data_IF_430948558927
#
_entry.id   IF_430948558927
#
_cell.length_a   1.000
_cell.length_b   1.000
_cell.length_c   1.000
_cell.angle_alpha   90.00
_cell.angle_beta   90.00
_cell.angle_gamma   90.00
#
_symmetry.space_group_name_H-M   'P 1'
#
loop_
_entity.id
_entity.type
_entity.pdbx_description
1 polymer ?
#
# COMPACT_ATOMS: atom_id res chain seq x y z
N UNK A 1 41.97 -0.06 7.47
CA UNK A 1 40.59 -0.11 8.06
C UNK A 1 40.25 0.57 6.28
N UNK A 2 40.28 1.57 6.12
CA UNK A 2 39.29 2.37 5.32
C UNK A 2 39.49 1.29 3.57
N UNK A 3 40.65 0.38 3.52
CA UNK A 3 40.89 -0.67 2.23
C UNK A 3 40.43 -1.56 2.30
N UNK A 4 40.63 -2.60 3.92
CA UNK A 4 38.98 -3.64 3.94
C UNK A 4 37.91 -3.34 4.17
N UNK A 5 37.23 -1.95 4.31
CA UNK A 5 35.85 -1.30 4.37
C UNK A 5 35.24 -1.81 2.73
N UNK A 6 36.36 -0.89 1.90
CA UNK A 6 35.64 -0.55 0.57
C UNK A 6 35.25 -1.99 -0.36
N UNK A 7 36.48 -3.03 0.05
CA UNK A 7 36.42 -4.32 0.08
C UNK A 7 35.41 -4.75 -0.17
N UNK A 8 35.05 -4.86 1.32
CA UNK A 8 33.84 -5.80 2.07
C UNK A 8 32.32 -5.05 1.30
N UNK A 9 32.41 -3.56 1.28
CA UNK A 9 31.33 -3.24 0.60
C UNK A 9 30.79 -3.51 -0.71
N UNK A 10 32.27 -3.44 -1.36
CA UNK A 10 32.10 -3.88 -2.60
C UNK A 10 31.24 -5.57 -3.14
N UNK A 11 31.84 -6.26 -1.94
CA UNK A 11 31.77 -7.58 -2.16
C UNK A 11 30.30 -7.68 -1.57
N UNK A 12 30.16 -7.18 -0.44
CA UNK A 12 28.27 -6.82 -0.31
C UNK A 12 27.35 -6.11 -0.89
N UNK A 13 27.90 -5.79 -2.01
CA UNK A 13 26.83 -4.89 -3.24
C UNK A 13 27.04 -5.71 -4.45
N UNK A 14 28.23 -6.43 -4.21
CA UNK A 14 28.74 -7.58 -5.36
C UNK A 14 27.32 -8.90 -5.03
N UNK A 15 26.93 -9.10 -3.66
CA UNK A 15 25.93 -10.37 -3.34
C UNK A 15 25.03 -10.30 -3.50
N UNK A 16 24.34 -9.06 -3.57
CA UNK A 16 23.52 -8.11 -3.44
C UNK A 16 22.70 -8.63 -5.15
N UNK A 17 23.66 -7.61 -5.54
CA UNK A 17 23.38 -8.11 -6.71
C UNK A 17 22.91 -9.05 -7.74
N UNK A 18 23.78 -10.38 -7.36
CA UNK A 18 24.01 -11.75 -7.97
C UNK A 18 22.83 -12.93 -7.32
N UNK A 19 22.45 -12.00 -6.01
CA UNK A 19 21.65 -12.59 -5.18
C UNK A 19 22.28 -14.13 -4.48
N UNK A 20 24.03 -13.63 -4.98
CA UNK A 20 24.78 -14.90 -4.27
C UNK A 20 24.82 -14.79 -2.56
N UNK A 21 24.12 -15.97 -2.04
CA UNK A 21 24.32 -16.52 -0.55
C UNK A 21 25.40 -16.40 0.03
N UNK A 22 26.09 -17.42 -1.08
CA UNK A 22 27.52 -18.26 -0.55
C UNK A 22 28.96 -16.93 -0.16
N UNK A 23 28.26 -16.50 -1.30
CA UNK A 23 29.59 -14.82 -0.98
C UNK A 23 29.08 -14.11 -0.06
N UNK A 24 27.94 -13.92 0.32
CA UNK A 24 27.39 -12.87 1.31
C UNK A 24 27.63 -13.90 2.59
N UNK A 25 27.76 -15.14 2.79
CA UNK A 25 28.05 -15.41 3.94
C UNK A 25 29.70 -15.83 4.20
N UNK A 26 30.44 -15.98 3.26
CA UNK A 26 31.99 -15.62 3.09
C UNK A 26 32.35 -14.23 3.26
N UNK A 27 31.69 -13.31 3.17
CA UNK A 27 32.34 -11.80 3.57
C UNK A 27 31.54 -11.78 5.20
N UNK A 28 30.82 -12.05 5.51
CA UNK A 28 30.43 -11.97 6.75
C UNK A 28 31.16 -12.79 7.57
N UNK A 29 31.94 -13.92 7.35
CA UNK A 29 32.36 -14.69 8.26
C UNK A 29 33.91 -13.98 7.98
N UNK A 30 34.28 -13.26 7.40
CA UNK A 30 35.51 -12.21 7.12
C UNK A 30 35.37 -11.11 7.94
N UNK A 31 33.92 -10.73 8.47
CA UNK A 31 33.53 -9.60 8.74
C UNK A 31 33.69 -9.89 10.59
N UNK A 32 33.27 -10.92 10.79
CA UNK A 32 33.18 -11.64 11.95
C UNK A 32 34.90 -11.98 12.67
N UNK A 33 35.50 -12.43 11.65
CA UNK A 33 36.77 -12.66 11.88
C UNK A 33 37.92 -11.45 12.11
N UNK A 34 37.47 -10.48 11.44
CA UNK A 34 38.49 -9.63 11.28
C UNK A 34 38.19 -8.15 12.71
N UNK A 35 36.81 -8.34 12.56
CA UNK A 35 36.31 -7.67 13.62
C UNK A 35 36.18 -7.70 15.13
N UNK A 36 36.00 -8.75 15.16
CA UNK A 36 35.25 -9.86 16.48
C UNK A 36 36.17 -10.93 17.01
N UNK A 37 36.92 -11.50 15.97
CA UNK A 37 37.63 -12.06 17.16
C UNK A 37 38.92 -11.56 17.60
N UNK A 38 39.62 -10.47 17.45
CA UNK A 38 40.76 -10.07 18.53
C UNK A 38 40.25 -9.45 19.17
N UNK A 39 38.95 -9.24 19.44
CA UNK A 39 38.42 -8.41 20.69
C UNK A 39 37.84 -9.89 21.58
N UNK A 40 37.20 -10.67 21.50
CA UNK A 40 37.04 -11.76 22.26
C UNK A 40 38.55 -12.40 22.74
N UNK A 41 39.52 -12.32 22.28
CA UNK A 41 40.80 -12.40 22.92
C UNK A 41 41.55 -11.50 24.11
N UNK A 42 41.06 -10.70 24.40
CA UNK A 42 41.32 -9.89 25.37
C UNK A 42 42.49 -8.60 24.75
N UNK A 43 42.37 -8.62 23.70
CA UNK A 43 43.04 -7.28 22.93
C UNK A 43 42.40 -6.34 23.13
N UNK A 44 42.81 -5.03 23.79
CA UNK A 44 42.27 -3.85 23.47
C UNK A 44 41.59 -3.70 22.74
N UNK A 45 40.63 -3.54 22.69
CA UNK A 45 39.16 -2.81 21.65
C UNK A 45 39.85 -2.31 20.45
N UNK A 46 40.91 -2.54 19.31
CA UNK A 46 41.79 -1.59 18.61
C UNK A 46 40.97 -0.98 17.22
N UNK A 47 40.19 0.26 17.75
CA UNK A 47 39.04 1.04 17.02
C UNK A 47 37.79 0.13 17.21
N UNK A 48 36.84 1.42 17.54
CA UNK A 48 35.60 0.84 17.66
C UNK A 48 35.35 0.25 16.17
N UNK A 49 34.34 -0.82 16.51
CA UNK A 49 33.83 -1.18 14.93
C UNK A 49 33.19 -0.39 14.39
N UNK A 50 33.82 -0.40 12.69
CA UNK A 50 32.98 0.79 11.94
C UNK A 50 31.60 0.24 11.62
N UNK A 51 30.58 0.80 12.52
CA UNK A 51 29.27 0.50 12.57
C UNK A 51 28.91 0.63 10.94
N UNK A 52 28.79 1.26 10.09
CA UNK A 52 28.89 1.24 8.52
C UNK A 52 28.96 -0.42 8.17
N UNK A 53 29.94 -0.85 8.04
CA UNK A 53 30.07 -2.36 7.62
C UNK A 53 29.17 -3.25 8.42
N UNK A 54 28.72 -3.23 9.39
CA UNK A 54 27.37 -3.82 10.16
C UNK A 54 26.18 -3.57 9.09
N UNK A 55 26.13 -2.40 8.98
CA UNK A 55 24.69 -1.87 8.39
C UNK A 55 24.59 -2.10 7.02
N UNK A 56 25.77 -2.36 6.43
CA UNK A 56 25.51 -2.90 4.99
C UNK A 56 25.68 -3.98 4.92
N UNK A 57 26.37 -4.53 5.73
CA UNK A 57 26.18 -6.05 5.85
C UNK A 57 24.38 -6.84 6.30
N UNK A 58 23.92 -6.02 7.20
CA UNK A 58 22.55 -6.13 7.94
C UNK A 58 21.54 -6.08 6.34
N UNK A 59 21.53 -5.00 6.04
CA UNK A 59 20.91 -4.35 4.38
C UNK A 59 21.19 -6.13 3.25
N UNK A 60 22.64 -5.79 2.86
CA UNK A 60 22.57 -7.00 2.22
C UNK A 60 22.01 -8.48 2.64
N UNK A 61 22.17 -8.46 3.18
CA UNK A 61 21.68 -10.11 4.15
C UNK A 61 20.31 -10.01 4.31
N UNK A 62 19.27 -9.20 4.40
CA UNK A 62 18.22 -8.72 4.29
C UNK A 62 17.79 -8.82 2.95
N UNK A 63 18.36 -7.90 1.95
CA UNK A 63 18.22 -7.80 0.56
C UNK A 63 18.44 -9.53 -0.46
N UNK A 64 19.51 -10.51 0.47
CA UNK A 64 19.58 -11.85 -0.42
C UNK A 64 18.62 -12.66 0.82
N UNK A 65 18.07 -12.28 1.57
CA UNK A 65 17.10 -13.19 2.52
C UNK A 65 18.05 -14.33 3.70
N UNK A 66 18.53 -13.19 4.18
CA UNK A 66 19.81 -13.96 5.10
C UNK A 66 18.98 -13.06 6.56
N UNK A 67 17.99 -13.88 7.10
CA UNK A 67 17.67 -12.80 8.24
C UNK A 67 18.70 -12.96 9.23
N UNK A 68 19.23 -14.40 9.76
CA UNK A 68 20.11 -14.88 10.76
C UNK A 68 21.41 -13.73 10.86
N UNK A 69 21.89 -13.60 9.65
CA UNK A 69 22.85 -12.47 9.39
C UNK A 69 23.10 -10.67 9.71
N UNK A 70 21.73 -10.45 9.17
CA UNK A 70 21.16 -9.43 9.68
C UNK A 70 20.84 -9.19 11.11
N UNK A 71 20.31 -10.14 11.85
CA UNK A 71 20.32 -10.39 13.39
C UNK A 71 21.61 -10.45 14.11
N UNK A 72 22.42 -10.63 13.81
CA UNK A 72 23.93 -10.92 14.16
C UNK A 72 24.15 -9.75 14.23
N UNK A 73 24.17 -8.76 12.91
CA UNK A 73 24.42 -7.66 12.68
C UNK A 73 23.67 -6.50 13.36
N UNK A 74 22.57 -6.65 13.47
CA UNK A 74 21.93 -5.56 14.12
C UNK A 74 22.13 -5.41 15.60
N UNK A 75 22.37 -6.69 15.89
CA UNK A 75 22.86 -6.75 17.78
C UNK A 75 24.02 -6.35 17.77
N UNK A 76 25.20 -6.08 17.04
CA UNK A 76 26.45 -5.43 17.17
C UNK A 76 26.13 -3.85 17.25
N UNK A 77 25.14 -3.87 16.38
CA UNK A 77 24.62 -2.29 16.11
C UNK A 77 23.91 -1.77 17.32
N UNK A 78 23.30 -2.90 18.21
CA UNK A 78 22.52 -2.47 19.83
C UNK A 78 23.27 -2.44 20.26
N UNK A 79 24.71 -2.87 20.58
CA UNK A 79 25.54 -2.50 21.56
C UNK A 79 26.46 -1.35 21.14
N UNK A 80 27.29 -1.03 20.15
CA UNK A 80 27.26 0.15 19.70
C UNK A 80 26.60 1.08 18.41
N UNK A 81 25.61 1.80 18.96
CA UNK A 81 24.63 2.42 17.88
C UNK A 81 25.39 3.50 16.82
N UNK A 82 24.94 3.86 15.68
CA UNK A 82 25.70 4.18 15.00
C UNK A 82 25.31 5.81 15.62
N UNK A 83 26.03 7.03 15.24
CA UNK A 83 26.54 8.04 15.81
C UNK A 83 25.95 9.02 14.81
N UNK A 84 26.35 8.81 13.53
CA UNK A 84 26.14 9.41 12.22
C UNK A 84 24.81 9.44 11.74
N UNK A 85 23.77 10.02 11.88
CA UNK A 85 22.30 10.44 11.75
C UNK A 85 21.93 9.12 10.39
N UNK A 86 22.47 9.16 9.11
CA UNK A 86 21.94 8.50 8.40
C UNK A 86 21.93 7.07 8.47
N UNK A 87 23.04 6.45 8.95
CA UNK A 87 23.44 5.08 9.74
C UNK A 87 22.49 4.75 10.56
N UNK A 88 21.79 5.57 11.74
CA UNK A 88 20.51 5.68 12.21
C UNK A 88 19.33 5.01 12.10
N UNK A 89 19.06 6.22 10.60
CA UNK A 89 17.50 6.13 10.00
C UNK A 89 17.75 4.32 9.73
N UNK A 90 18.94 4.10 8.67
CA UNK A 90 19.14 2.36 8.36
C UNK A 90 19.39 1.42 9.41
N UNK A 91 19.66 1.51 10.48
CA UNK A 91 19.51 0.64 11.54
C UNK A 91 18.33 0.68 11.90
N UNK A 92 16.99 2.02 12.18
CA UNK A 92 15.89 1.80 12.04
C UNK A 92 15.15 0.99 11.37
N UNK A 93 15.45 1.10 10.25
CA UNK A 93 15.32 0.23 8.88
C UNK A 93 15.25 -1.35 9.21
N UNK A 94 16.16 -1.66 9.39
CA UNK A 94 16.73 -3.09 9.28
C UNK A 94 15.55 -3.74 10.70
N UNK A 95 15.93 -3.06 11.74
CA UNK A 95 14.79 -3.59 12.54
C UNK A 95 13.79 -3.09 12.47
N UNK A 96 13.03 -2.55 11.41
CA UNK A 96 11.80 -2.47 11.17
C UNK A 96 11.71 -3.67 9.99
N UNK A 97 12.56 -4.32 9.55
CA UNK A 97 12.58 -5.27 8.38
C UNK A 97 12.78 -6.56 8.74
N UNK A 98 13.42 -6.66 9.62
CA UNK A 98 13.40 -7.84 10.87
C UNK A 98 12.37 -8.40 11.89
N UNK A 99 11.49 -7.36 12.32
CA UNK A 99 10.07 -7.10 12.87
C UNK A 99 9.52 -7.95 12.19
N UNK A 100 9.75 -7.57 11.03
CA UNK A 100 8.41 -8.28 9.50
C UNK A 100 8.54 -9.20 9.19
N UNK A 101 9.97 -9.79 8.96
CA UNK A 101 10.41 -11.10 8.60
C UNK A 101 10.09 -12.14 10.11
N UNK A 102 10.23 -11.72 11.04
CA UNK A 102 9.48 -12.38 12.15
C UNK A 102 8.13 -12.59 12.74
N UNK A 103 7.33 -11.72 11.79
CA UNK A 103 6.13 -12.04 11.98
C UNK A 103 6.06 -13.24 10.74
N UNK A 104 6.23 -14.18 9.76
CA UNK A 104 6.39 -15.28 8.99
C UNK A 104 5.26 -15.78 9.39
N UNK A 105 4.53 -16.72 8.93
CA UNK A 105 3.11 -17.52 9.07
C UNK A 105 2.36 -16.88 10.34
N UNK A 106 2.34 -15.71 11.07
CA UNK A 106 1.87 -15.07 12.02
C UNK A 106 0.42 -14.97 11.54
N UNK A 107 -0.65 -14.96 12.15
CA UNK A 107 -1.90 -14.24 12.32
C UNK A 107 -2.53 -14.15 12.99
N UNK A 108 -3.73 -13.19 13.51
CA UNK A 108 -4.20 -12.36 14.66
C UNK A 108 -3.49 -11.54 15.36
N UNK A 109 -3.84 -11.15 16.56
CA UNK A 109 -2.86 -10.27 17.16
C UNK A 109 -1.55 -10.91 17.45
N UNK A 110 -0.86 -11.63 16.90
CA UNK A 110 0.72 -11.91 17.19
C UNK A 110 1.32 -10.64 15.84
N UNK A 111 0.47 -11.14 14.59
CA UNK A 111 0.81 -10.56 13.61
C UNK A 111 0.69 -9.02 13.75
N UNK A 112 -1.00 -8.45 14.11
CA UNK A 112 -0.85 -7.37 14.49
C UNK A 112 0.28 -6.60 15.17
N UNK A 113 0.77 -7.17 16.73
CA UNK A 113 2.30 -6.72 17.11
C UNK A 113 3.05 -6.68 16.48
N UNK A 114 3.96 -7.77 15.62
CA UNK A 114 4.90 -8.20 14.97
C UNK A 114 4.89 -6.53 13.65
N UNK A 115 3.88 -6.66 12.78
CA UNK A 115 3.41 -5.54 12.35
C UNK A 115 3.31 -3.85 12.54
N UNK A 116 2.98 -3.35 13.79
CA UNK A 116 3.04 -2.48 14.67
C UNK A 116 4.08 -2.17 15.23
N UNK A 117 5.23 -3.40 15.48
CA UNK A 117 6.53 -3.08 15.95
C UNK A 117 7.49 -3.02 14.95
N UNK A 118 7.26 -3.54 14.01
CA UNK A 118 7.65 -2.99 12.46
C UNK A 118 7.68 -1.39 11.80
N UNK A 119 6.12 -0.84 11.78
CA UNK A 119 6.05 0.01 11.53
C UNK A 119 6.29 1.27 12.02
N UNK A 120 6.24 1.14 13.83
CA UNK A 120 7.12 2.15 14.71
C UNK A 120 8.15 2.19 14.07
N UNK A 121 9.28 1.14 14.27
CA UNK A 121 10.71 1.22 13.59
C UNK A 121 10.47 2.35 12.22
N UNK A 122 10.11 1.40 11.24
CA UNK A 122 9.76 2.75 10.31
C UNK A 122 9.77 3.90 10.07
N UNK A 123 8.61 4.32 10.52
CA UNK A 123 8.53 5.52 11.31
C UNK A 123 9.07 6.58 12.23
N UNK A 124 9.74 5.77 13.09
CA UNK A 124 10.87 6.48 14.04
C UNK A 124 12.45 6.71 12.68
N UNK A 125 12.83 6.35 11.71
CA UNK A 125 13.67 6.59 10.61
C UNK A 125 13.25 7.39 9.66
N UNK A 126 12.04 7.37 9.28
CA UNK A 126 11.35 8.23 8.76
C UNK A 126 11.57 9.66 9.41
N UNK A 127 10.55 9.83 10.43
CA UNK A 127 10.98 11.04 11.82
C UNK A 127 12.07 11.94 11.21
N UNK A 128 13.32 11.05 11.41
CA UNK A 128 14.90 11.06 11.63
C UNK A 128 15.04 11.73 10.11
N UNK A 129 15.16 11.12 9.37
CA UNK A 129 15.52 11.45 8.10
C UNK A 129 14.47 12.80 7.71
N UNK A 130 13.52 13.04 8.23
CA UNK A 130 12.61 13.86 7.60
C UNK A 130 13.48 16.03 8.19
N UNK A 131 14.04 15.59 9.81
CA UNK A 131 14.91 16.42 10.26
C UNK A 131 15.60 17.61 9.48
N UNK A 132 16.55 16.61 8.22
CA UNK A 132 17.52 16.82 7.34
C UNK A 132 17.01 16.28 6.23
N UNK A 133 15.51 17.19 4.96
CA UNK A 133 14.75 16.27 3.82
C UNK A 133 16.10 16.61 2.93
N UNK A 134 16.51 17.62 2.52
CA UNK A 134 17.79 17.71 1.38
C UNK A 134 18.77 17.29 1.48
N UNK A 135 18.95 16.28 2.50
CA UNK A 135 20.34 15.16 2.51
C UNK A 135 19.85 13.72 2.81
N UNK A 136 18.80 13.56 3.32
CA UNK A 136 17.74 12.14 3.58
C UNK A 136 16.72 11.83 3.01
N UNK A 137 16.43 12.90 1.59
CA UNK A 137 15.12 12.47 0.89
C UNK A 137 15.02 11.14 0.17
N UNK A 138 16.54 10.66 -0.22
CA UNK A 138 16.42 8.94 -0.51
C UNK A 138 15.61 8.20 0.76
N UNK A 139 15.89 8.86 1.93
CA UNK A 139 15.90 7.46 2.71
C UNK A 139 14.47 7.83 3.45
N UNK A 140 13.83 8.73 3.36
CA UNK A 140 12.51 9.57 3.41
C UNK A 140 11.61 8.30 2.26
N UNK A 141 12.40 7.94 1.66
CA UNK A 141 11.36 6.68 0.05
C UNK A 141 11.75 5.79 0.25
N UNK A 142 12.95 5.17 0.99
CA UNK A 142 13.18 4.29 1.38
C UNK A 142 12.47 3.54 2.52
N UNK A 143 12.40 4.43 3.62
CA UNK A 143 11.13 4.68 4.72
C UNK A 143 9.54 4.11 4.54
N UNK A 144 9.46 4.80 3.29
CA UNK A 144 7.79 4.69 2.93
C UNK A 144 7.71 3.27 2.29
N UNK A 145 8.91 2.84 1.45
CA UNK A 145 8.86 1.25 1.03
C UNK A 145 8.51 0.38 2.19
N UNK A 146 9.18 0.53 2.87
CA UNK A 146 9.76 -0.29 4.15
C UNK A 146 8.35 -0.44 5.00
N UNK A 147 7.28 0.77 5.39
CA UNK A 147 6.40 1.01 6.28
C UNK A 147 5.48 0.36 5.50
N UNK A 148 5.45 0.77 3.83
CA UNK A 148 3.94 0.06 3.27
C UNK A 148 3.81 -1.57 2.85
N UNK A 149 5.50 -1.96 3.29
CA UNK A 149 6.04 -3.64 2.88
C UNK A 149 4.99 -4.05 4.16
N UNK A 150 5.12 -3.74 5.70
CA UNK A 150 4.57 -4.32 6.85
C UNK A 150 3.19 -3.96 6.76
N UNK A 151 3.06 -2.36 6.44
CA UNK A 151 1.58 -2.29 7.15
C UNK A 151 0.80 -2.59 5.59
N UNK A 152 1.10 -2.95 4.63
CA UNK A 152 0.18 -3.37 3.79
C UNK A 152 -0.74 -4.98 4.45
N UNK A 153 -0.62 -5.48 4.81
CA UNK A 153 -0.73 -7.08 5.69
C UNK A 153 -1.72 -6.75 6.42
N UNK A 154 -1.89 -5.23 7.69
CA UNK A 154 -2.57 -5.37 8.66
C UNK A 154 -4.17 -4.37 7.65
N UNK A 155 -3.50 -3.89 6.20
CA UNK A 155 -4.86 -3.24 5.74
C UNK A 155 -5.60 -4.34 4.94
N UNK A 156 -4.61 -5.42 4.50
CA UNK A 156 -5.57 -6.50 4.23
C UNK A 156 -6.04 -7.49 4.78
N UNK A 157 -5.84 -7.55 6.20
CA UNK A 157 -6.57 -8.37 7.59
C UNK A 157 -8.11 -6.92 7.72
N UNK A 158 -7.95 -5.89 7.21
CA UNK A 158 -9.00 -5.05 7.66
C UNK A 158 -8.97 -4.29 9.21
N UNK A 159 -7.10 -4.66 9.53
CA UNK A 159 -6.87 -4.14 11.05
C UNK A 159 -6.08 -2.50 11.06
N UNK A 160 -7.63 -1.84 10.14
CA UNK A 160 -7.25 -0.49 10.09
C UNK A 160 -7.01 0.56 11.73
N UNK A 161 -7.56 0.38 12.56
CA UNK A 161 -7.15 0.78 13.54
C UNK A 161 -5.76 0.74 13.88
N UNK A 162 -5.40 -0.29 13.73
CA UNK A 162 -3.39 -0.42 14.28
C UNK A 162 -2.75 0.44 13.22
N UNK A 163 -2.92 0.51 11.82
CA UNK A 163 -2.54 1.37 11.32
C UNK A 163 -2.70 2.92 11.50
N UNK A 164 -3.99 3.67 12.04
CA UNK A 164 -4.29 4.48 12.44
C UNK A 164 -3.00 5.29 13.60
N UNK A 165 -2.61 4.10 13.94
CA UNK A 165 -1.42 4.66 15.17
C UNK A 165 -0.50 5.19 14.21
N UNK A 166 0.01 5.25 13.38
CA UNK A 166 1.29 5.66 12.51
C UNK A 166 1.00 6.25 11.06
N UNK A 167 -0.35 5.89 10.41
CA UNK A 167 -0.39 6.28 8.94
C UNK A 167 -0.80 7.88 9.07
N UNK A 168 -1.50 8.50 9.52
CA UNK A 168 -1.46 9.57 9.59
C UNK A 168 -0.21 10.26 9.67
N UNK A 169 0.74 10.08 10.29
CA UNK A 169 1.67 10.66 10.22
C UNK A 169 3.17 10.50 9.12
N UNK A 170 2.30 9.23 8.54
CA UNK A 170 3.40 9.10 7.30
C UNK A 170 2.54 10.31 5.84
N UNK A 171 0.93 9.93 6.06
CA UNK A 171 0.51 11.12 5.01
C UNK A 171 1.18 12.49 5.40
N UNK A 172 0.94 12.78 6.91
CA UNK A 172 1.65 14.11 6.78
C UNK A 172 3.05 14.14 6.23
N UNK A 173 4.47 13.51 6.50
CA UNK A 173 5.40 13.31 6.05
C UNK A 173 5.25 13.25 4.56
N UNK A 174 4.66 12.56 3.56
CA UNK A 174 4.51 12.51 2.16
C UNK A 174 3.37 14.14 1.72
N UNK A 175 2.87 14.18 2.29
CA UNK A 175 2.10 15.95 1.87
C UNK A 175 3.12 16.97 2.53
N UNK A 176 4.38 16.74 3.15
CA UNK A 176 5.41 17.84 3.50
C UNK A 176 6.41 17.55 2.63
N UNK A 177 7.04 16.79 2.22
CA UNK A 177 8.03 16.30 1.12
C UNK A 177 7.85 16.49 0.00
N UNK A 178 8.45 17.04 -0.41
CA UNK A 178 8.00 17.61 -2.54
C UNK A 178 8.30 15.97 -2.73
N UNK A 179 7.19 15.02 -2.86
CA UNK A 179 7.29 13.57 -3.28
C UNK A 179 7.07 13.99 -4.70
N UNK A 180 7.40 13.94 -5.46
CA UNK A 180 7.09 14.24 -6.88
C UNK A 180 6.09 13.46 -7.52
N UNK A 181 6.28 12.12 -6.96
CA UNK A 181 5.50 11.17 -7.35
C UNK A 181 4.13 11.13 -6.86
N UNK A 182 3.29 12.39 -8.02
CA UNK A 182 2.27 12.45 -7.44
C UNK A 182 1.12 11.55 -7.29
N UNK A 183 1.11 10.36 -8.06
CA UNK A 183 0.37 9.13 -7.85
C UNK A 183 0.49 8.40 -6.30
N UNK A 184 1.78 8.13 -6.14
CA UNK A 184 1.99 7.57 -4.75
C UNK A 184 1.37 8.75 -3.93
N UNK A 185 1.71 9.59 -3.81
CA UNK A 185 0.74 10.77 -2.41
C UNK A 185 -0.87 10.93 -2.36
N UNK A 186 -1.56 10.78 -3.76
CA UNK A 186 -2.86 10.30 -3.75
C UNK A 186 -3.30 8.80 -3.31
N UNK A 187 -2.88 7.88 -3.46
CA UNK A 187 -3.09 6.68 -2.43
C UNK A 187 -2.69 6.81 -1.07
N UNK A 188 -1.69 7.36 -0.75
CA UNK A 188 -1.59 8.07 0.54
C UNK A 188 -2.59 8.04 1.50
N UNK A 189 -3.34 9.15 0.87
CA UNK A 189 -4.63 10.38 1.11
C UNK A 189 -5.41 9.34 1.14
N UNK A 190 -5.59 8.39 0.22
CA UNK A 190 -6.14 7.59 -0.28
C UNK A 190 -7.14 6.61 1.00
N UNK A 191 -5.54 5.53 1.10
CA UNK A 191 -5.33 4.53 2.46
C UNK A 191 -5.56 5.09 3.30
N UNK A 192 -5.28 6.26 3.95
CA UNK A 192 -5.53 6.79 5.46
C UNK A 192 -7.19 6.90 5.67
N UNK A 193 -7.58 7.65 4.47
CA UNK A 193 -9.25 7.78 3.80
C UNK A 193 -9.96 6.34 4.08
N UNK A 194 -9.38 5.58 3.84
CA UNK A 194 -10.26 4.49 3.70
C UNK A 194 -10.35 3.89 5.48
N UNK A 195 -8.61 4.13 5.99
CA UNK A 195 -8.65 3.27 7.58
C UNK A 195 -9.33 4.21 8.54
N UNK A 196 -9.59 5.52 8.02
CA UNK A 196 -10.79 6.02 8.79
C UNK A 196 -12.03 5.80 8.68
N UNK A 197 -12.67 5.47 7.17
CA UNK A 197 -13.96 5.15 7.16
C UNK A 197 -14.21 3.49 7.60
N UNK A 198 -13.54 2.69 7.77
CA UNK A 198 -13.37 1.52 7.98
C UNK A 198 -13.49 1.52 10.01
N UNK A 199 -12.28 2.33 10.64
CA UNK A 199 -12.83 2.87 12.32
C UNK A 199 -13.32 3.53 12.54
N UNK A 200 -14.94 3.34 11.62
CA UNK A 200 -16.31 4.40 11.99
C UNK A 200 -15.59 6.28 12.41
N UNK A 201 -14.70 6.65 11.68
CA UNK A 201 -14.03 7.82 11.90
C UNK A 201 -14.48 8.62 10.32
N UNK A 202 -15.54 8.55 10.31
CA UNK A 202 -16.39 9.17 8.78
C UNK A 202 -16.03 10.90 8.67
N UNK A 203 -16.26 11.33 9.47
CA UNK A 203 -15.55 13.08 9.27
C UNK A 203 -14.62 13.24 8.89
N UNK A 204 -13.55 12.45 9.11
CA UNK A 204 -12.20 12.42 8.91
C UNK A 204 -11.75 11.88 7.92
N UNK A 205 -12.91 10.62 7.27
CA UNK A 205 -12.85 10.10 6.45
C UNK A 205 -13.22 10.71 4.68
N UNK A 206 -14.24 11.41 5.21
CA UNK A 206 -14.37 11.96 4.06
C UNK A 206 -13.81 13.46 3.64
N UNK A 207 -13.05 14.32 5.23
CA UNK A 207 -12.58 15.55 5.20
C UNK A 207 -11.15 14.89 4.01
N UNK A 208 -10.58 13.54 4.24
CA UNK A 208 -9.14 13.26 3.82
C UNK A 208 -9.70 12.65 1.95
N UNK A 209 -10.30 12.10 2.24
CA UNK A 209 -11.28 11.47 0.51
C UNK A 209 -11.19 12.82 -0.68
N UNK A 210 -11.91 13.96 0.25
CA UNK A 210 -11.77 15.28 -0.37
C UNK A 210 -10.75 15.80 -0.94
N UNK A 211 -9.47 15.77 0.32
CA UNK A 211 -8.35 16.48 -0.11
C UNK A 211 -7.43 15.58 -1.50
N UNK A 212 -7.70 14.22 -1.59
CA UNK A 212 -7.37 13.13 -2.47
C UNK A 212 -7.74 13.57 -3.83
N UNK A 213 -9.19 14.03 -3.79
CA UNK A 213 -10.02 14.37 -5.25
C UNK A 213 -9.53 15.79 -5.56
N UNK A 214 -9.48 16.72 -4.64
CA UNK A 214 -8.97 18.25 -5.10
C UNK A 214 -7.29 17.97 -5.47
N UNK A 215 -6.86 17.41 -4.62
CA UNK A 215 -5.39 16.80 -5.05
C UNK A 215 -5.10 16.50 -6.66
N UNK A 216 -5.98 15.27 -7.10
CA UNK A 216 -6.07 14.48 -8.04
C UNK A 216 -6.73 15.16 -9.37
N UNK A 217 -7.68 15.89 -8.90
CA UNK A 217 -7.91 17.35 -10.02
C UNK A 217 -7.04 18.08 -10.63
N UNK A 218 -5.90 18.49 -9.81
CA UNK A 218 -5.16 19.22 -10.14
C UNK A 218 -3.97 18.97 -11.13
N UNK A 219 -3.24 17.47 -10.30
CA UNK A 219 -2.39 16.98 -10.90
C UNK A 219 -2.49 15.47 -11.62
N UNK A 220 -3.49 14.70 -11.56
CA UNK A 220 -3.84 13.13 -11.58
C UNK A 220 -5.39 13.24 -12.47
N UNK A 221 -5.74 13.96 -13.67
CA UNK A 221 -6.82 14.26 -14.66
C UNK A 221 -7.21 12.31 -14.24
N UNK A 222 -6.39 11.44 -14.84
CA UNK A 222 -6.71 10.18 -15.44
C UNK A 222 -7.22 9.49 -13.83
N UNK A 223 -6.81 9.66 -12.59
CA UNK A 223 -7.51 9.11 -11.38
C UNK A 223 -8.98 9.78 -11.21
N UNK A 224 -9.45 10.82 -11.57
CA UNK A 224 -10.66 11.48 -11.38
C UNK A 224 -11.92 10.04 -11.48
N UNK A 225 -11.89 9.37 -11.94
CA UNK A 225 -12.83 7.82 -12.20
C UNK A 225 -12.60 7.37 -10.98
N UNK A 226 -11.61 6.56 -10.46
CA UNK A 226 -10.87 6.02 -9.81
C UNK A 226 -11.28 6.43 -8.24
N UNK A 227 -11.27 7.69 -8.27
CA UNK A 227 -11.42 8.21 -6.65
C UNK A 227 -13.00 8.83 -7.07
N UNK A 228 -14.19 9.19 -8.11
CA UNK A 228 -15.17 9.45 -7.92
C UNK A 228 -15.83 7.47 -7.31
N UNK A 229 -15.52 6.66 -7.81
CA UNK A 229 -16.20 5.03 -7.35
C UNK A 229 -15.70 5.20 -6.18
N UNK A 230 -14.39 5.57 -5.72
CA UNK A 230 -14.35 5.47 -4.28
C UNK A 230 -15.28 6.14 -2.96
N UNK A 231 -15.42 7.54 -3.61
CA UNK A 231 -16.40 8.38 -3.12
C UNK A 231 -18.00 8.17 -3.22
N UNK A 232 -18.36 7.50 -4.38
CA UNK A 232 -19.59 6.96 -4.30
C UNK A 232 -19.98 5.20 -3.07
N UNK A 233 -18.70 4.83 -3.11
CA UNK A 233 -18.88 3.61 -2.06
C UNK A 233 -18.95 4.24 -0.51
N UNK A 234 -18.00 5.02 -0.53
CA UNK A 234 -18.05 5.73 0.71
C UNK A 234 -19.53 6.22 1.47
N UNK A 235 -20.81 6.62 0.68
CA UNK A 235 -21.50 7.01 0.81
C UNK A 235 -22.77 5.66 1.29
N UNK A 236 -22.62 4.30 1.56
CA UNK A 236 -22.68 3.69 2.69
C UNK A 236 -22.57 3.79 3.89
N UNK A 237 -21.33 4.31 4.36
CA UNK A 237 -20.78 5.23 5.73
C UNK A 237 -21.03 6.21 5.86
N UNK A 238 -21.19 7.50 5.29
CA UNK A 238 -21.77 8.76 5.33
C UNK A 238 -22.62 9.30 4.37
N UNK A 239 -23.61 9.71 4.78
CA UNK A 239 -24.83 10.37 3.62
C UNK A 239 -23.45 11.87 2.64
N UNK A 240 -23.29 11.41 1.10
CA UNK A 240 -22.91 12.57 0.88
C UNK A 240 -23.41 12.78 -0.37
N UNK A 241 -24.69 14.07 -0.34
CA UNK A 241 -25.62 13.99 -1.04
C UNK A 241 -24.57 14.63 -2.73
N UNK A 242 -23.54 14.84 -2.24
CA UNK A 242 -23.15 15.83 -3.50
C UNK A 242 -22.45 14.30 -5.15
N UNK A 243 -22.19 13.43 -4.45
CA UNK A 243 -21.74 12.71 -5.27
C UNK A 243 -23.07 12.41 -6.30
N UNK A 244 -23.87 12.49 -6.20
CA UNK A 244 -25.00 12.15 -7.22
C UNK A 244 -24.95 13.33 -8.05
N UNK A 245 -24.80 14.55 -7.54
CA UNK A 245 -24.73 15.85 -8.22
C UNK A 245 -23.73 16.24 -9.22
N UNK A 246 -22.72 15.85 -8.61
CA UNK A 246 -21.07 15.41 -9.33
C UNK A 246 -20.75 14.35 -10.63
N UNK A 247 -22.07 13.56 -10.82
CA UNK A 247 -22.14 12.97 -12.15
C UNK A 247 -22.77 13.68 -13.06
N UNK A 248 -21.68 14.68 -13.43
CA UNK A 248 -21.88 15.13 -14.68
C UNK A 248 -21.90 14.41 -16.13
N UNK A 249 -21.32 13.67 -16.31
CA UNK A 249 -20.53 13.04 -17.61
C UNK A 249 -21.29 11.80 -17.29
N UNK A 250 -21.53 11.24 -18.59
CA UNK A 250 -22.09 9.75 -19.22
C UNK A 250 -21.25 9.06 -18.14
N UNK A 251 -19.92 9.20 -17.78
CA UNK A 251 -19.04 7.93 -17.20
C UNK A 251 -19.35 7.99 -16.14
N UNK A 252 -19.55 9.38 -15.21
CA UNK A 252 -20.02 9.44 -13.94
C UNK A 252 -20.92 8.52 -13.82
N UNK A 253 -21.77 9.17 -14.49
CA UNK A 253 -23.49 8.14 -13.83
C UNK A 253 -23.36 6.83 -14.38
N UNK A 254 -22.83 7.01 -14.89
CA UNK A 254 -22.70 4.95 -15.60
C UNK A 254 -21.61 4.47 -14.09
N UNK A 255 -20.31 5.13 -13.63
CA UNK A 255 -19.81 4.65 -12.82
C UNK A 255 -20.77 4.28 -11.51
N UNK A 256 -21.29 5.41 -11.38
CA UNK A 256 -22.66 6.26 -9.99
C UNK A 256 -23.37 5.08 -9.60
N UNK A 257 -24.09 4.23 -10.89
CA UNK A 257 -25.34 3.38 -11.10
C UNK A 257 -24.65 2.06 -10.80
N UNK A 258 -23.42 1.62 -11.21
CA UNK A 258 -22.98 0.44 -11.46
C UNK A 258 -22.05 0.52 -9.60
N UNK A 259 -21.39 1.70 -8.95
CA UNK A 259 -21.14 1.56 -8.00
C UNK A 259 -21.86 1.54 -7.03
N UNK A 260 -23.19 2.19 -6.87
CA UNK A 260 -24.44 2.29 -5.70
C UNK A 260 -24.79 0.82 -5.44
N UNK A 261 -25.10 -0.09 -7.02
CA UNK A 261 -25.43 -1.49 -6.50
C UNK A 261 -24.19 -2.46 -6.05
N UNK A 262 -22.58 -2.24 -6.49
CA UNK A 262 -21.70 -3.10 -6.27
C UNK A 262 -21.46 -2.87 -4.67
N UNK A 263 -21.60 -1.64 -4.48
CA UNK A 263 -21.23 -1.58 -2.47
C UNK A 263 -22.81 -2.06 -1.88
N UNK A 264 -23.58 -2.38 -2.39
CA UNK A 264 -24.42 -2.64 -1.65
C UNK A 264 -25.55 -1.96 -0.73
N UNK A 265 -25.47 -0.77 -1.78
CA UNK A 265 -26.55 0.76 -1.31
C UNK A 265 -27.29 1.02 -1.26
N UNK A 266 -27.91 0.21 -2.92
CA UNK A 266 -28.97 -0.03 -3.38
C UNK A 266 -29.35 -1.61 -3.51
N UNK A 267 -30.25 -1.96 -2.63
CA UNK A 267 -30.29 -3.51 -2.12
C UNK A 267 -31.45 -4.60 -3.04
N UNK A 268 -32.75 -2.95 -3.27
CA UNK A 268 -33.98 -3.50 -3.75
C UNK A 268 -34.39 -3.89 -5.37
N UNK A 269 -34.30 -5.18 -5.07
CA UNK A 269 -34.87 -5.64 -7.21
C UNK A 269 -34.98 -4.34 -7.57
N UNK A 270 -36.09 -3.49 -7.54
CA UNK A 270 -36.56 -2.35 -8.50
C UNK A 270 -35.77 -1.44 -9.00
N UNK A 271 -35.09 -0.84 -7.26
CA UNK A 271 -34.45 0.28 -8.08
C UNK A 271 -32.90 -0.50 -8.02
N UNK A 272 -32.20 -1.42 -8.11
CA UNK A 272 -31.13 -2.09 -8.66
C UNK A 272 -31.17 -2.07 -10.24
N UNK A 273 -32.68 -2.50 -10.91
CA UNK A 273 -32.94 -2.35 -12.23
C UNK A 273 -33.37 -0.93 -12.83
N UNK A 274 -33.55 0.26 -11.67
CA UNK A 274 -33.68 1.04 -13.01
C UNK A 274 -32.06 2.28 -12.32
N UNK A 275 -31.06 1.56 -11.44
CA UNK A 275 -29.97 2.27 -11.27
C UNK A 275 -29.00 1.72 -12.73
N UNK A 276 -28.92 0.46 -12.71
CA UNK A 276 -28.25 -0.20 -14.13
C UNK A 276 -28.96 0.13 -15.41
N UNK A 277 -30.24 0.32 -15.64
CA UNK A 277 -30.57 0.74 -16.66
C UNK A 277 -30.64 2.52 -17.14
N UNK A 278 -30.70 3.16 -15.97
CA UNK A 278 -29.96 4.20 -16.07
C UNK A 278 -28.72 4.86 -16.49
N UNK A 279 -27.93 4.20 -15.88
CA UNK A 279 -26.31 3.76 -16.11
C UNK A 279 -25.88 3.96 -17.62
N UNK A 280 -26.77 2.31 -18.06
CA UNK A 280 -26.78 2.02 -19.28
C UNK A 280 -26.91 2.80 -20.64
N UNK A 281 -28.21 3.77 -20.13
CA UNK A 281 -28.94 4.79 -21.26
C UNK A 281 -27.74 6.02 -21.12
N UNK A 282 -27.15 6.15 -20.08
CA UNK A 282 -26.28 7.42 -19.92
C UNK A 282 -25.02 7.04 -20.78
N UNK A 283 -24.40 5.84 -21.15
CA UNK A 283 -23.39 5.47 -21.60
C UNK A 283 -23.86 4.88 -23.27
N UNK A 284 -25.03 4.62 -23.52
CA UNK A 284 -24.79 4.32 -24.74
C UNK A 284 -26.37 5.03 -24.72
N UNK A 285 -26.15 6.50 -25.53
CA UNK A 285 -27.13 7.45 -26.04
C UNK A 285 -27.44 6.72 -26.89
N UNK A 286 -29.19 6.50 -26.95
CA UNK A 286 -29.80 5.29 -28.30
C UNK A 286 -29.34 6.42 -29.51
N UNK A 287 -28.79 5.16 -30.50
CA UNK A 287 -28.51 6.19 -31.76
C UNK A 287 -29.83 5.73 -32.52
N UNK A 288 -30.52 6.78 -32.19
CA UNK A 288 -31.97 7.23 -33.42
C UNK A 288 -31.43 6.77 -34.69
N UNK A 289 -32.20 6.02 -35.69
CA UNK A 289 -31.50 5.48 -36.92
C UNK A 289 -31.87 6.36 -37.87
N UNK A 290 -30.53 7.19 -38.41
CA UNK A 290 -31.12 8.17 -39.18
C UNK A 290 -31.97 7.85 -40.35
N UNK A 291 -32.57 8.62 -40.31
CA UNK A 291 -34.21 8.94 -41.10
C UNK A 291 -35.02 8.25 -41.52
N UNK A 292 -36.12 8.07 -41.37
CA UNK A 292 -37.29 7.64 -42.06
C UNK A 292 -37.75 6.98 -42.82
N UNK A 293 -38.00 5.78 -43.23
CA UNK A 293 -39.02 4.91 -44.64
C UNK A 293 -40.58 4.53 -44.11
N UNK A 294 -41.62 4.69 -44.47
CA UNK A 294 -42.56 3.96 -43.53
C UNK A 294 -42.49 2.35 -44.24
N UNK A 295 -43.17 1.66 -43.33
CA UNK A 295 -44.07 0.12 -43.52
C UNK A 295 -44.34 -0.15 -42.61
N UNK A 296 -45.84 -0.27 -42.51
CA UNK A 296 -46.49 -0.81 -41.78
C UNK A 296 -46.08 -2.16 -41.26
N UNK A 297 -46.63 -2.41 -39.77
CA UNK A 297 -46.69 -2.79 -38.47
C UNK A 297 -47.19 -4.72 -39.09
N UNK A 298 -45.80 -5.65 -39.58
CA UNK A 298 -46.83 -7.01 -39.10
C UNK A 298 -46.64 -7.51 -37.58
N UNK A 299 -47.70 -8.38 -37.43
CA UNK A 299 -48.17 -8.60 -36.16
C UNK A 299 -47.20 -9.32 -35.12
N UNK A 300 -46.80 -9.38 -33.91
CA UNK A 300 -45.88 -10.01 -33.27
C UNK A 300 -46.50 -11.40 -33.02
N UNK A 301 -45.55 -12.42 -33.38
CA UNK A 301 -45.96 -13.84 -32.92
C UNK A 301 -45.37 -14.02 -31.34
N UNK A 302 -47.19 -14.80 -30.70
CA UNK A 302 -46.90 -15.05 -29.23
C UNK A 302 -45.53 -15.84 -28.72
N UNK A 303 -45.26 -15.06 -27.69
CA UNK A 303 -44.07 -16.09 -26.88
C UNK A 303 -44.15 -17.40 -26.27
N UNK A 304 -43.25 -18.10 -26.01
CA UNK A 304 -42.98 -19.67 -25.88
C UNK A 304 -43.21 -20.03 -24.17
N UNK A 305 -44.37 -20.85 -23.75
CA UNK A 305 -44.27 -20.87 -22.23
C UNK A 305 -43.68 -20.67 -21.61
N UNK A 306 -43.38 -20.48 -20.28
CA UNK A 306 -42.26 -21.35 -18.80
C UNK A 306 -42.85 -22.39 -18.59
N UNK A 307 -41.43 -23.62 -18.81
CA UNK A 307 -41.25 -24.40 -17.87
C UNK A 307 -40.90 -24.31 -16.47
N UNK A 308 -41.33 -25.24 -15.20
CA UNK A 308 -41.48 -25.07 -13.89
C UNK A 308 -40.21 -24.49 -13.18
N UNK A 309 -40.40 -23.51 -12.20
CA UNK A 309 -39.35 -23.58 -11.42
C UNK A 309 -38.91 -24.75 -10.07
N UNK A 310 -38.00 -24.81 -10.14
CA UNK A 310 -37.31 -25.85 -8.59
C UNK A 310 -36.41 -25.55 -8.59
N UNK A 311 -36.34 -25.51 -6.91
CA UNK A 311 -35.17 -24.92 -6.23
C UNK A 311 -34.42 -23.96 -5.92
N UNK A 312 -34.66 -23.55 -5.10
CA UNK A 312 -33.81 -22.19 -4.34
C UNK A 312 -32.41 -22.12 -4.19
N UNK A 313 -31.86 -20.83 -4.99
CA UNK A 313 -30.21 -20.49 -4.25
C UNK A 313 -30.39 -19.02 -3.28
N UNK A 314 -29.73 -19.58 -2.25
CA UNK A 314 -29.76 -18.08 -1.51
C UNK A 314 -29.46 -16.98 -2.00
N UNK A 315 -30.07 -15.49 -1.87
CA UNK A 315 -29.12 -14.61 -2.39
C UNK A 315 -27.74 -14.53 -1.58
N UNK A 316 -26.30 -14.88 -2.44
CA UNK A 316 -25.41 -14.38 -1.71
C UNK A 316 -24.71 -13.00 -2.28
N UNK A 317 -26.08 -12.13 -0.88
CA UNK A 317 -25.04 -10.74 -1.02
C UNK A 317 -23.44 -10.99 -0.80
N UNK A 318 -23.03 -10.04 -2.07
CA UNK A 318 -21.42 -9.92 -1.67
C UNK A 318 -21.24 -9.05 -0.15
N UNK A 319 -20.61 -10.06 -0.11
CA UNK A 319 -19.76 -9.52 1.54
C UNK A 319 -18.75 -8.32 1.54
N UNK A 320 -18.94 -7.40 2.59
CA UNK A 320 -17.48 -6.18 2.15
C UNK A 320 -16.17 -7.22 2.15
N UNK A 321 -15.93 -8.16 2.10
CA UNK A 321 -14.48 -8.83 1.65
C UNK A 321 -14.22 -9.42 0.08
N UNK A 322 -15.54 -9.29 -0.61
CA UNK A 322 -15.68 -8.91 -1.80
C UNK A 322 -15.50 -7.41 -2.65
N UNK A 323 -15.87 -6.78 -1.89
CA UNK A 323 -15.64 -5.22 -2.48
C UNK A 323 -13.83 -4.84 -2.24
N UNK A 324 -14.07 -5.36 -1.15
CA UNK A 324 -12.10 -5.32 -0.97
C UNK A 324 -11.48 -5.66 -2.05
N UNK A 325 -11.98 -6.96 -2.06
CA UNK A 325 -11.12 -8.55 -2.92
C UNK A 325 -11.24 -7.26 -4.43
N UNK A 326 -12.04 -6.40 -4.87
CA UNK A 326 -11.76 -5.84 -6.05
C UNK A 326 -10.75 -4.69 -6.38
N UNK A 327 -10.63 -3.82 -5.07
CA UNK A 327 -9.97 -3.10 -4.92
C UNK A 327 -8.53 -3.51 -4.60
N UNK A 328 -8.25 -4.60 -4.20
CA UNK A 328 -7.01 -5.19 -4.23
C UNK A 328 -6.78 -5.91 -5.51
N UNK A 329 -7.71 -6.04 -6.07
CA UNK A 329 -7.26 -6.22 -7.58
C UNK A 329 -6.79 -5.45 -8.15
N UNK A 330 -7.63 -4.26 -8.33
CA UNK A 330 -6.90 -3.12 -8.93
C UNK A 330 -5.90 -2.23 -8.23
N UNK A 331 -5.26 -2.80 -7.15
CA UNK A 331 -4.29 -2.22 -6.63
C UNK A 331 -3.08 -2.92 -7.11
N UNK A 332 -3.19 -4.25 -7.33
CA UNK A 332 -2.26 -5.34 -7.95
C UNK A 332 -2.30 -5.05 -9.70
N UNK A 333 -3.33 -4.45 -9.99
CA UNK A 333 -2.91 -4.41 -11.92
C UNK A 333 -1.87 -2.82 -12.06
N UNK A 334 -2.50 -1.75 -11.06
CA UNK A 334 -1.77 -0.70 -10.61
C UNK A 334 -0.06 -1.11 -10.58
N UNK A 335 0.52 -2.02 -9.39
CA UNK A 335 1.55 -2.51 -9.09
C UNK A 335 2.48 -3.17 -10.35
N UNK A 336 2.02 -3.93 -11.18
CA UNK A 336 2.53 -4.80 -12.69
C UNK A 336 2.70 -3.53 -13.33
N UNK A 337 2.38 -2.45 -13.15
CA UNK A 337 2.82 -1.23 -14.31
C UNK A 337 3.75 -0.74 -13.70
N UNK A 338 3.62 -0.34 -12.66
CA UNK A 338 4.85 0.63 -11.86
C UNK A 338 6.53 -0.35 -11.84
N UNK A 339 6.44 -1.54 -12.16
CA UNK A 339 7.58 -2.38 -12.34
C UNK A 339 8.72 -2.20 -13.10
N UNK A 340 8.09 -1.43 -14.16
CA UNK A 340 9.10 -1.56 -15.91
C UNK A 340 10.05 -0.35 -15.46
#
# INVERSE_FOLDING_TARGET
>A
MAVFEREVITELNASVRTKDDGRLQKVFQRIVHNLEAPVLLGAPRKAALPWDVYVFCAEAALAVGRADIAEHCLARLYEQPPTRTEFLIRFHYIGSQLCWLAADGAKGGDLATSAQNSLAKALRGINMACEQPSRYAYLVVQGLTIYWNSGRALYRQGLYDQLLVTLPRIVQVVEAIDYREYHARCLWLLRLSVCYCMSNRHGEAGATLQKAVDFAARFLPDMKNNLYRVQVAFTKYAQNPKVRTDATTAILKGILGVQLVSAGIVADKPSIERELTDAFKALVPDDGPPGSAGGKPAAPKPPPKPAPKKGGAADEKLTSDQELELWRREERQEEEGLGE
#
